data_IF_461485519642
#
_entry.id   IF_461485519642
#
_cell.length_a   1.000
_cell.length_b   1.000
_cell.length_c   1.000
_cell.angle_alpha   90.00
_cell.angle_beta   90.00
_cell.angle_gamma   90.00
#
_symmetry.space_group_name_H-M   'P 1'
#
loop_
_entity.id
_entity.type
_entity.pdbx_description
1 polymer ?
#
# COMPACT_ATOMS: atom_id res chain seq x y z
N UNK A 1 12.15 -15.60 -10.29
CA UNK A 1 11.48 -14.86 -10.07
C UNK A 1 9.70 -15.76 -10.66
N UNK A 2 9.10 -15.27 -9.70
CA UNK A 2 7.18 -15.74 -9.86
C UNK A 2 6.71 -14.46 -11.13
N UNK A 3 6.10 -14.86 -11.97
CA UNK A 3 5.33 -14.52 -12.82
C UNK A 3 4.02 -13.48 -12.44
N UNK A 4 3.27 -12.46 -12.60
CA UNK A 4 1.78 -12.12 -11.85
C UNK A 4 0.89 -12.91 -11.84
N UNK A 5 0.28 -13.15 -10.69
CA UNK A 5 -0.78 -14.35 -10.40
C UNK A 5 -0.55 -15.92 -11.28
N UNK A 6 0.57 -16.16 -11.46
CA UNK A 6 1.54 -17.32 -11.45
C UNK A 6 1.01 -18.13 -9.59
N UNK A 7 1.08 -19.34 -9.53
CA UNK A 7 1.06 -20.00 -8.51
C UNK A 7 2.03 -20.85 -8.48
N UNK A 8 2.91 -20.91 -7.66
CA UNK A 8 3.74 -22.32 -7.73
C UNK A 8 3.94 -23.21 -6.63
N UNK A 9 3.74 -24.31 -6.15
CA UNK A 9 3.06 -25.09 -5.63
C UNK A 9 4.86 -25.83 -5.32
N UNK A 10 5.66 -26.46 -6.20
CA UNK A 10 6.76 -27.31 -6.24
C UNK A 10 8.01 -26.71 -6.16
N UNK A 11 9.04 -27.06 -5.62
CA UNK A 11 10.32 -26.52 -6.67
C UNK A 11 10.77 -27.26 -7.92
N UNK A 12 10.08 -27.83 -8.27
CA UNK A 12 9.93 -28.38 -10.10
C UNK A 12 9.46 -27.26 -10.88
N UNK A 13 8.25 -26.51 -10.01
CA UNK A 13 7.36 -25.22 -11.32
C UNK A 13 8.00 -24.10 -10.87
N UNK A 14 9.38 -24.13 -9.74
CA UNK A 14 10.01 -23.24 -9.47
C UNK A 14 11.04 -22.76 -10.59
N UNK A 15 11.70 -23.72 -10.88
CA UNK A 15 13.20 -24.02 -11.45
C UNK A 15 12.52 -24.42 -13.22
N UNK A 16 12.05 -24.42 -13.45
CA UNK A 16 11.22 -25.12 -15.40
C UNK A 16 10.98 -23.80 -15.74
N UNK A 17 11.30 -22.97 -16.27
CA UNK A 17 11.06 -21.67 -17.23
C UNK A 17 10.51 -22.02 -18.15
N UNK A 18 9.86 -23.25 -18.69
CA UNK A 18 9.12 -23.62 -19.74
C UNK A 18 7.59 -23.35 -19.35
N UNK A 19 6.94 -24.00 -18.17
CA UNK A 19 6.03 -23.25 -17.53
C UNK A 19 5.76 -21.95 -17.48
N UNK A 20 6.17 -20.87 -17.80
CA UNK A 20 6.03 -19.59 -18.05
C UNK A 20 5.46 -19.01 -16.76
N UNK A 21 5.35 -19.77 -15.75
CA UNK A 21 5.79 -19.36 -14.27
C UNK A 21 6.40 -18.57 -13.40
N UNK A 22 7.85 -18.58 -13.93
CA UNK A 22 9.08 -18.23 -13.56
C UNK A 22 9.76 -17.52 -15.11
N UNK A 23 10.09 -16.28 -14.27
CA UNK A 23 11.58 -15.78 -15.31
C UNK A 23 12.92 -15.67 -14.55
N UNK A 24 13.85 -16.14 -15.02
CA UNK A 24 15.55 -15.42 -14.68
C UNK A 24 15.34 -13.63 -13.53
N UNK A 25 16.02 -14.50 -12.52
CA UNK A 25 16.10 -12.93 -11.94
C UNK A 25 17.34 -12.06 -12.59
N UNK A 26 17.01 -10.70 -13.06
CA UNK A 26 17.71 -9.77 -13.44
C UNK A 26 18.63 -8.97 -12.56
N UNK A 27 19.55 -8.26 -12.99
CA UNK A 27 20.42 -7.29 -12.63
C UNK A 27 19.91 -6.43 -11.65
N UNK A 28 18.54 -6.09 -12.17
CA UNK A 28 17.68 -5.02 -11.64
C UNK A 28 16.78 -5.46 -10.14
N UNK A 29 16.25 -6.67 -10.38
CA UNK A 29 15.92 -7.10 -9.14
C UNK A 29 16.62 -7.72 -8.33
N UNK A 30 17.97 -8.22 -8.52
CA UNK A 30 19.12 -7.97 -7.13
C UNK A 30 19.18 -6.61 -6.71
N UNK A 31 19.59 -5.76 -7.56
CA UNK A 31 19.74 -4.32 -6.85
C UNK A 31 18.59 -3.69 -6.06
N UNK A 32 16.99 -3.97 -6.65
CA UNK A 32 15.58 -3.84 -5.81
C UNK A 32 15.77 -4.55 -4.40
N UNK A 33 16.32 -6.46 -4.51
CA UNK A 33 16.37 -6.83 -3.17
C UNK A 33 17.50 -6.48 -2.08
N UNK A 34 18.44 -5.67 -2.82
CA UNK A 34 19.67 -5.31 -1.63
C UNK A 34 19.11 -3.65 -1.32
N UNK A 35 18.09 -3.32 -1.64
CA UNK A 35 17.37 -2.20 -1.48
C UNK A 35 16.68 -2.05 -0.22
N UNK A 36 15.98 -3.06 -0.41
CA UNK A 36 14.46 -3.98 0.66
C UNK A 36 15.43 -4.29 1.49
N UNK A 37 16.70 -4.78 1.89
CA UNK A 37 17.88 -4.93 2.81
C UNK A 37 18.05 -4.24 3.36
N UNK A 38 18.35 -2.74 2.83
CA UNK A 38 18.82 -1.86 3.47
C UNK A 38 17.78 -1.13 4.04
N UNK A 39 16.66 -1.14 3.91
CA UNK A 39 15.45 -0.46 4.59
C UNK A 39 15.38 -1.47 6.02
N UNK A 40 14.85 -2.41 5.33
CA UNK A 40 14.90 -3.80 6.54
C UNK A 40 15.98 -3.28 7.93
N UNK A 41 17.00 -3.43 7.53
CA UNK A 41 18.06 -3.47 8.51
C UNK A 41 17.68 -2.14 9.48
N UNK A 42 17.49 -0.48 8.41
CA UNK A 42 17.29 0.75 9.07
C UNK A 42 16.23 0.67 10.24
N UNK A 43 15.00 -0.11 9.54
CA UNK A 43 14.09 -0.13 10.63
C UNK A 43 14.32 -1.22 11.81
N UNK A 44 14.95 -2.45 11.33
CA UNK A 44 14.92 -2.92 12.47
C UNK A 44 16.07 -2.46 13.53
N UNK A 45 16.90 -1.55 13.52
CA UNK A 45 17.63 -0.84 14.10
C UNK A 45 16.33 0.58 14.65
N UNK A 46 15.94 1.43 13.80
CA UNK A 46 15.38 2.63 14.15
C UNK A 46 13.64 1.98 14.93
N UNK A 47 13.47 0.84 15.07
CA UNK A 47 12.24 0.84 15.32
C UNK A 47 12.33 -0.11 16.81
N UNK A 48 13.69 -0.79 16.96
CA UNK A 48 14.16 -0.90 18.38
C UNK A 48 14.40 0.16 19.45
N UNK A 49 15.48 0.96 18.69
CA UNK A 49 15.49 2.36 19.68
C UNK A 49 14.03 2.95 19.95
N UNK A 50 13.07 3.56 19.03
CA UNK A 50 11.72 4.02 19.24
C UNK A 50 10.96 3.01 20.37
N UNK A 51 11.31 2.30 20.20
CA UNK A 51 10.53 1.17 21.39
C UNK A 51 11.38 0.99 23.02
N UNK A 52 13.02 1.54 23.02
CA UNK A 52 13.27 1.68 23.89
C UNK A 52 13.28 3.00 24.51
N UNK A 53 12.92 4.09 23.72
CA UNK A 53 12.31 5.52 23.93
C UNK A 53 11.55 5.37 25.02
N UNK A 54 10.28 4.78 23.96
CA UNK A 54 8.81 4.49 24.88
C UNK A 54 8.23 2.91 24.48
N UNK A 55 7.83 2.23 25.23
CA UNK A 55 7.29 1.28 24.69
C UNK A 55 5.81 1.37 24.14
N UNK A 56 4.98 2.78 24.20
CA UNK A 56 3.53 3.03 23.76
C UNK A 56 4.24 3.71 22.54
N UNK A 57 5.26 4.01 22.31
CA UNK A 57 5.39 4.82 20.55
C UNK A 57 5.74 3.63 19.58
N UNK A 58 5.00 2.36 19.38
CA UNK A 58 5.44 1.34 18.22
C UNK A 58 3.82 0.81 18.92
N UNK A 59 2.79 1.72 19.27
CA UNK A 59 1.50 1.02 19.09
C UNK A 59 0.51 2.13 19.28
N UNK A 60 -0.81 1.55 18.25
CA UNK A 60 -1.80 2.20 18.16
C UNK A 60 -1.40 3.34 17.08
N UNK A 61 -2.34 4.52 16.77
CA UNK A 61 -1.31 5.91 16.00
C UNK A 61 -0.49 6.41 17.02
N UNK A 62 0.59 6.45 16.09
CA UNK A 62 1.68 7.14 16.50
C UNK A 62 3.16 7.93 15.94
N UNK A 63 4.54 7.44 16.51
CA UNK A 63 5.44 7.94 15.49
C UNK A 63 5.84 6.82 14.47
N UNK A 64 6.24 7.42 13.32
CA UNK A 64 7.39 6.25 12.46
C UNK A 64 8.76 6.38 13.50
N UNK A 65 9.58 5.30 12.85
CA UNK A 65 10.97 5.48 13.75
C UNK A 65 11.67 6.28 13.35
N UNK A 66 12.18 7.40 12.16
CA UNK A 66 12.10 8.09 11.64
C UNK A 66 13.91 7.76 11.65
N UNK A 67 14.83 8.78 11.63
CA UNK A 67 16.22 8.67 11.76
C UNK A 67 16.65 7.60 10.86
N UNK A 68 16.48 7.33 9.72
CA UNK A 68 16.76 6.37 8.17
C UNK A 68 17.09 7.49 7.47
N UNK A 69 18.05 6.83 6.27
CA UNK A 69 18.19 7.72 4.73
C UNK A 69 17.01 8.49 3.68
N UNK A 70 16.24 7.53 3.89
CA UNK A 70 14.92 7.50 3.48
C UNK A 70 14.08 8.09 4.22
N UNK A 71 14.02 8.46 5.25
CA UNK A 71 13.08 9.03 6.39
C UNK A 71 13.40 9.73 7.43
N UNK A 72 14.38 11.10 7.31
CA UNK A 72 15.33 11.28 7.93
C UNK A 72 14.27 12.25 9.62
N UNK A 73 13.49 12.62 9.55
CA UNK A 73 12.55 12.49 10.72
C UNK A 73 11.40 11.66 11.24
N UNK A 74 11.02 12.34 12.29
CA UNK A 74 9.93 11.58 13.01
C UNK A 74 8.94 11.77 12.90
N UNK A 75 7.38 11.31 12.00
CA UNK A 75 6.64 11.86 11.95
C UNK A 75 5.17 11.13 12.78
N UNK A 76 4.55 11.97 12.60
CA UNK A 76 2.97 11.26 13.50
C UNK A 76 2.09 12.40 12.65
N UNK A 77 0.84 11.03 12.62
CA UNK A 77 -0.36 10.80 11.88
C UNK A 77 -1.15 12.18 12.47
N UNK A 78 -1.70 12.79 11.22
CA UNK A 78 -2.11 14.32 11.51
C UNK A 78 -3.94 13.49 11.14
N UNK A 79 -5.16 13.63 12.26
CA UNK A 79 -6.39 13.30 11.63
C UNK A 79 -7.61 14.48 12.16
N UNK A 80 -8.19 14.91 10.81
CA UNK A 80 -8.89 15.59 10.95
C UNK A 80 -8.34 17.58 11.28
N UNK A 81 -6.43 17.60 10.96
CA UNK A 81 -6.14 18.42 10.91
C UNK A 81 -5.33 18.91 12.30
N UNK A 82 -4.98 17.63 12.87
CA UNK A 82 -4.56 17.44 14.36
C UNK A 82 -3.63 16.21 14.86
N UNK A 83 -2.38 16.97 14.69
CA UNK A 83 -1.40 16.04 15.00
C UNK A 83 -1.31 15.12 16.08
N UNK A 84 -1.92 13.82 16.17
CA UNK A 84 -2.44 12.37 16.87
C UNK A 84 -2.02 11.71 17.16
N UNK A 85 -1.26 11.48 18.35
CA UNK A 85 -0.92 10.40 19.19
C UNK A 85 -2.20 9.11 19.89
N UNK A 86 -2.14 8.42 19.97
CA UNK A 86 -2.95 8.02 20.41
C UNK A 86 -2.56 6.10 20.42
N UNK A 87 -1.99 5.39 21.57
CA UNK A 87 -1.33 4.31 21.67
C UNK A 87 -1.99 2.84 21.67
N UNK A 88 -3.37 3.73 22.56
CA UNK A 88 -5.03 2.48 22.62
C UNK A 88 -5.55 2.57 21.39
N UNK A 89 -5.01 3.08 20.14
CA UNK A 89 -6.04 2.94 18.99
C UNK A 89 -6.00 1.48 18.77
N UNK A 90 -6.80 0.63 18.22
CA UNK A 90 -6.85 -0.79 17.73
C UNK A 90 -6.04 -1.10 17.04
N UNK A 91 -5.98 -0.18 15.44
CA UNK A 91 -5.12 -0.51 14.46
C UNK A 91 -3.92 0.29 14.60
N UNK A 92 -2.69 0.26 13.82
CA UNK A 92 -1.56 0.68 12.97
C UNK A 92 -1.76 1.97 12.33
N UNK A 93 -1.44 3.13 12.57
CA UNK A 93 -1.42 4.58 12.01
C UNK A 93 -0.15 5.02 12.26
N UNK A 94 0.84 5.12 11.19
CA UNK A 94 1.98 5.90 11.89
C UNK A 94 2.85 6.67 10.59
N UNK A 95 3.44 7.74 10.72
CA UNK A 95 4.21 8.54 10.04
C UNK A 95 3.53 9.51 9.39
N UNK A 96 3.98 9.97 8.55
CA UNK A 96 3.47 11.35 7.74
C UNK A 96 1.90 10.72 7.17
N UNK A 97 0.99 10.11 7.72
CA UNK A 97 -0.20 10.08 7.30
C UNK A 97 -1.46 11.22 8.16
N UNK A 98 -1.86 12.12 6.44
CA UNK A 98 -3.10 12.50 7.09
C UNK A 98 -4.35 12.10 6.58
N UNK A 99 -5.45 11.81 7.70
CA UNK A 99 -6.72 11.52 7.19
C UNK A 99 -7.76 12.40 7.44
N UNK A 100 -9.30 12.62 7.22
CA UNK A 100 -9.66 13.36 6.75
C UNK A 100 -10.67 13.55 8.05
N UNK A 101 -10.46 12.07 8.47
CA UNK A 101 -11.46 11.51 9.66
C UNK A 101 -10.87 11.82 10.69
N UNK A 102 -11.63 12.51 12.06
CA UNK A 102 -11.17 11.99 13.33
C UNK A 102 -11.25 10.40 13.75
N UNK A 103 -10.52 10.61 15.03
CA UNK A 103 -9.48 9.55 15.74
C UNK A 103 -11.48 8.38 15.60
N UNK A 104 -12.26 9.17 16.33
CA UNK A 104 -13.54 9.06 16.46
C UNK A 104 -14.43 8.12 15.47
N UNK A 105 -14.71 8.81 14.20
CA UNK A 105 -14.90 8.32 13.19
C UNK A 105 -14.53 6.90 12.21
N UNK A 106 -12.88 7.09 12.68
CA UNK A 106 -12.13 5.51 12.47
C UNK A 106 -12.50 4.57 12.68
N UNK A 107 -13.03 4.79 14.52
CA UNK A 107 -13.21 3.69 15.05
C UNK A 107 -14.67 2.90 14.60
N UNK A 108 -15.33 4.06 13.99
CA UNK A 108 -16.65 3.32 13.64
C UNK A 108 -17.00 2.99 12.43
N UNK A 109 -15.91 3.56 11.46
CA UNK A 109 -15.72 2.64 10.23
C UNK A 109 -14.03 1.33 9.95
N UNK A 110 -13.78 1.21 10.67
CA UNK A 110 -12.42 0.61 10.74
C UNK A 110 -13.13 -0.67 11.30
N UNK A 111 -12.39 -2.22 10.65
CA UNK A 111 -12.29 -3.39 11.63
C UNK A 111 -11.06 -3.31 11.96
N UNK A 112 -10.48 -4.51 12.14
CA UNK A 112 -9.50 -5.09 13.25
C UNK A 112 -7.91 -5.45 12.29
N UNK A 113 -6.90 -5.09 13.13
CA UNK A 113 -5.91 -5.75 12.26
C UNK A 113 -5.36 -4.61 11.17
N UNK A 114 -5.60 -3.66 11.21
CA UNK A 114 -5.23 -2.44 10.04
C UNK A 114 -4.31 -1.82 9.93
N UNK A 115 -3.36 -1.34 8.99
CA UNK A 115 -1.77 -1.47 9.26
C UNK A 115 -1.76 -0.05 8.12
N UNK A 116 -1.55 1.29 8.42
CA UNK A 116 -1.13 2.53 7.49
C UNK A 116 0.06 2.94 8.23
N UNK A 117 0.81 2.80 7.02
CA UNK A 117 2.45 2.69 7.39
C UNK A 117 3.54 3.84 6.44
N UNK A 118 3.27 4.59 7.15
CA UNK A 118 4.12 6.11 6.14
C UNK A 118 5.64 6.34 6.47
N UNK A 119 6.34 5.25 7.03
CA UNK A 119 7.53 5.42 7.42
C UNK A 119 9.03 5.17 6.76
N UNK A 120 8.69 4.45 5.03
CA UNK A 120 9.48 4.49 3.95
C UNK A 120 9.18 5.46 2.53
N UNK A 121 7.64 4.82 2.08
CA UNK A 121 7.29 6.25 1.44
C UNK A 121 6.68 7.14 2.17
N UNK A 122 6.56 7.90 2.07
CA UNK A 122 5.79 9.43 2.79
C UNK A 122 5.65 10.54 1.48
N UNK A 123 4.40 11.20 1.85
CA UNK A 123 3.26 11.09 2.81
C UNK A 123 1.84 10.72 2.48
N UNK A 124 1.32 9.95 3.20
CA UNK A 124 0.22 9.46 2.83
C UNK A 124 -1.01 10.64 3.11
N UNK A 125 -1.79 11.07 1.88
CA UNK A 125 -2.79 11.55 1.98
C UNK A 125 -4.24 11.51 2.02
N UNK A 126 -5.29 11.14 2.20
CA UNK A 126 -6.14 10.31 2.86
C UNK A 126 -7.79 10.77 2.76
N UNK A 127 -8.21 11.53 2.00
CA UNK A 127 -9.85 12.03 2.40
C UNK A 127 -10.38 10.59 3.07
N UNK A 128 -11.74 11.12 3.06
CA UNK A 128 -12.88 10.59 3.96
C UNK A 128 -12.87 8.84 3.99
N UNK A 129 -13.01 7.99 4.52
CA UNK A 129 -13.00 6.73 4.80
C UNK A 129 -14.61 6.36 5.08
N UNK A 130 -15.65 6.02 4.39
CA UNK A 130 -16.18 5.58 4.64
C UNK A 130 -17.02 3.82 5.17
N UNK A 131 -15.76 3.05 4.67
CA UNK A 131 -15.68 1.70 5.63
C UNK A 131 -14.13 1.37 5.12
N UNK A 132 -13.71 0.59 6.23
CA UNK A 132 -12.29 -0.32 6.15
C UNK A 132 -12.59 -1.59 6.86
N UNK A 133 -12.22 -2.63 5.92
CA UNK A 133 -13.16 -3.86 6.52
C UNK A 133 -11.25 -4.39 7.39
N UNK A 134 -11.53 -5.79 7.86
CA UNK A 134 -10.06 -6.32 8.43
C UNK A 134 -9.22 -6.55 7.72
N UNK A 135 -7.61 -6.34 8.16
CA UNK A 135 -6.60 -6.18 7.69
C UNK A 135 -6.27 -5.53 6.52
N UNK A 136 -6.85 -4.51 6.43
CA UNK A 136 -6.11 -3.21 5.02
C UNK A 136 -4.96 -2.78 5.45
N UNK A 137 -3.83 -3.02 4.42
CA UNK A 137 -2.96 -2.22 4.58
C UNK A 137 -2.58 -1.37 3.31
N UNK A 138 -1.66 0.09 4.04
CA UNK A 138 -1.18 0.71 3.08
C UNK A 138 0.88 1.02 3.32
N UNK A 139 1.07 0.78 2.57
CA UNK A 139 2.53 1.23 2.74
C UNK A 139 2.93 1.86 1.10
N UNK A 140 4.91 1.82 1.60
CA UNK A 140 4.82 2.69 -0.06
C UNK A 140 6.45 2.82 -0.37
N UNK A 141 7.18 2.18 -1.07
CA UNK A 141 8.52 2.22 -1.21
C UNK A 141 8.93 4.03 -1.05
N UNK A 142 10.31 3.93 -1.01
CA UNK A 142 11.10 5.23 -0.47
C UNK A 142 10.84 6.31 -1.63
N UNK A 143 10.22 7.65 -1.02
CA UNK A 143 9.98 8.71 -1.86
C UNK A 143 8.70 8.81 -2.40
N UNK A 144 8.21 7.69 -2.11
CA UNK A 144 6.52 7.80 -3.10
C UNK A 144 5.50 7.91 -2.36
N UNK A 145 4.78 9.10 -2.54
CA UNK A 145 3.41 9.07 -1.96
C UNK A 145 1.74 8.20 -2.33
N UNK A 146 0.93 8.13 -1.44
CA UNK A 146 -0.19 7.48 -1.59
C UNK A 146 -1.40 8.76 -1.46
N UNK A 147 -2.04 9.03 -2.17
CA UNK A 147 -3.21 10.02 -2.19
C UNK A 147 -4.83 9.11 -2.59
N UNK A 148 -5.51 9.17 -1.37
CA UNK A 148 -7.00 9.00 -2.00
C UNK A 148 -7.55 9.99 -1.47
N UNK A 149 -8.97 10.04 -2.20
CA UNK A 149 -9.81 11.03 -2.50
C UNK A 149 -10.95 10.54 -0.85
N UNK A 150 -12.18 11.10 -1.21
CA UNK A 150 -13.09 11.16 -0.51
C UNK A 150 -14.22 9.88 -0.74
N UNK A 151 -14.91 9.44 0.35
CA UNK A 151 -16.09 8.53 0.21
C UNK A 151 -15.04 6.74 0.03
N UNK A 152 -14.03 6.63 0.01
CA UNK A 152 -13.19 5.53 -0.28
C UNK A 152 -14.04 4.31 0.65
N UNK A 153 -14.40 3.06 0.18
CA UNK A 153 -14.63 1.94 0.89
C UNK A 153 -13.78 0.65 0.61
N UNK A 154 -13.00 0.22 1.61
CA UNK A 154 -11.83 -0.74 1.51
C UNK A 154 -12.75 -1.99 2.01
N UNK A 155 -13.18 -2.86 1.39
CA UNK A 155 -13.32 -4.41 2.08
C UNK A 155 -12.13 -4.81 2.54
N UNK A 156 -12.07 -6.44 3.27
CA UNK A 156 -11.18 -6.50 4.38
C UNK A 156 -9.96 -6.91 3.15
N UNK A 157 -8.92 -7.40 3.45
CA UNK A 157 -7.45 -7.76 2.92
C UNK A 157 -7.13 -6.99 2.01
N UNK A 158 -7.87 -5.94 1.32
CA UNK A 158 -7.25 -4.89 0.50
C UNK A 158 -6.08 -4.52 0.68
N UNK A 159 -5.34 -4.68 -0.05
CA UNK A 159 -3.43 -4.03 0.07
C UNK A 159 -3.56 -2.44 -0.82
N UNK A 160 -3.07 -1.54 -0.66
CA UNK A 160 -2.83 -0.33 -1.33
C UNK A 160 -1.33 0.23 -1.06
N UNK A 161 -0.56 0.58 -2.21
CA UNK A 161 0.73 0.16 -2.06
C UNK A 161 1.88 1.24 -3.24
N UNK A 162 2.27 2.50 -2.48
CA UNK A 162 2.95 3.61 -3.47
C UNK A 162 4.27 2.43 -4.04
N UNK A 163 4.74 3.32 -5.24
CA UNK A 163 5.65 2.63 -5.59
C UNK A 163 6.51 3.70 -6.70
N UNK A 164 5.59 4.75 -7.06
CA UNK A 164 6.34 5.63 -8.05
C UNK A 164 5.81 5.25 -9.68
N UNK A 165 4.55 5.74 -9.35
CA UNK A 165 3.60 5.42 -10.69
C UNK A 165 4.40 6.00 -12.09
N UNK A 166 4.45 5.21 -12.65
CA UNK A 166 4.75 6.06 -14.45
C UNK A 166 3.82 5.99 -15.46
N UNK A 167 2.98 6.84 -15.52
CA UNK A 167 1.68 7.08 -16.31
C UNK A 167 1.96 6.69 -17.86
N UNK A 168 1.15 5.65 -18.31
CA UNK A 168 1.62 5.53 -20.09
C UNK A 168 1.60 6.46 -20.97
N UNK A 169 0.23 7.22 -20.28
CA UNK A 169 -0.10 8.37 -21.51
C UNK A 169 0.59 9.85 -21.41
N UNK A 170 1.86 10.12 -20.06
CA UNK A 170 2.71 11.08 -19.93
C UNK A 170 2.54 10.97 -18.42
N UNK A 171 3.44 11.52 -18.10
CA UNK A 171 3.92 12.30 -16.95
C UNK A 171 4.70 12.32 -16.10
N UNK A 172 4.90 12.64 -14.91
CA UNK A 172 6.29 12.27 -14.38
C UNK A 172 7.00 11.30 -14.19
N UNK A 173 8.07 10.58 -13.75
CA UNK A 173 8.62 9.78 -13.20
C UNK A 173 8.22 9.65 -11.54
N UNK A 174 7.74 8.75 -10.55
CA UNK A 174 7.65 8.49 -9.54
C UNK A 174 6.62 9.77 -9.40
N UNK A 175 5.29 9.44 -9.70
CA UNK A 175 3.86 10.11 -9.13
C UNK A 175 3.18 9.27 -8.20
N UNK A 176 2.17 9.71 -7.43
CA UNK A 176 1.43 8.81 -6.39
C UNK A 176 1.06 8.15 -7.19
N UNK A 177 0.54 6.66 -6.49
CA UNK A 177 -0.74 5.75 -6.20
C UNK A 177 -1.61 6.56 -5.86
N UNK A 178 -2.75 6.83 -6.58
CA UNK A 178 -4.05 7.25 -6.65
C UNK A 178 -4.91 6.80 -6.63
N UNK A 179 -5.75 7.01 -5.46
CA UNK A 179 -7.59 6.28 -5.70
C UNK A 179 -8.47 7.89 -5.62
N UNK A 180 -8.96 8.16 -6.67
CA UNK A 180 -9.97 8.91 -6.88
C UNK A 180 -11.56 8.79 -5.52
N UNK A 181 -12.24 9.92 -5.57
CA UNK A 181 -13.35 9.97 -4.90
C UNK A 181 -14.46 8.85 -5.35
N UNK A 182 -15.27 8.53 -4.22
CA UNK A 182 -16.09 7.04 -4.26
C UNK A 182 -15.62 5.96 -5.02
N UNK A 183 -14.34 5.79 -4.65
CA UNK A 183 -13.73 4.18 -5.07
C UNK A 183 -14.20 3.29 -4.22
N UNK A 184 -14.49 1.97 -4.50
CA UNK A 184 -14.66 0.81 -4.03
C UNK A 184 -13.52 -0.15 -4.01
N UNK A 185 -12.24 -0.82 -3.18
CA UNK A 185 -11.71 -1.58 -2.96
C UNK A 185 -12.35 -2.94 -2.65
N UNK A 186 -12.63 -4.28 -3.39
CA UNK A 186 -13.07 -5.39 -2.94
C UNK A 186 -12.17 -6.35 -2.29
N UNK A 187 -12.42 -7.21 -1.72
CA UNK A 187 -11.93 -7.88 -1.12
C UNK A 187 -11.12 -8.69 -1.15
N UNK A 188 -9.28 -8.29 -0.84
CA UNK A 188 -7.99 -8.73 -1.04
C UNK A 188 -7.90 -8.57 -2.75
N UNK A 189 -8.42 -7.13 -2.54
CA UNK A 189 -7.56 -6.46 -4.32
C UNK A 189 -6.62 -5.94 -3.54
N UNK A 190 -5.08 -5.82 -4.64
CA UNK A 190 -4.50 -5.20 -4.57
C UNK A 190 -4.09 -3.80 -5.76
N UNK A 191 -3.87 -2.91 -4.97
CA UNK A 191 -3.33 -1.56 -5.82
C UNK A 191 -1.89 -1.39 -5.69
N UNK A 192 -1.09 -1.27 -6.91
CA UNK A 192 0.06 -1.35 -6.54
C UNK A 192 0.75 -0.14 -7.65
N UNK A 193 1.22 1.02 -7.45
CA UNK A 193 1.50 2.46 -8.59
C UNK A 193 0.41 2.73 -9.21
N UNK A 194 -0.64 2.59 -8.83
CA UNK A 194 -1.81 2.66 -9.97
C UNK A 194 -2.62 3.95 -9.92
N UNK A 195 -3.59 4.25 -10.60
CA UNK A 195 -4.10 5.01 -10.54
C UNK A 195 -5.77 4.83 -10.55
N UNK A 196 -6.35 4.79 -9.44
CA UNK A 196 -7.69 3.98 -9.61
C UNK A 196 -8.98 5.75 -10.04
N UNK A 197 -9.56 5.31 -11.03
CA UNK A 197 -10.91 6.69 -11.32
C UNK A 197 -11.85 6.77 -10.34
N UNK A 198 -12.60 8.53 -10.44
CA UNK A 198 -13.23 7.78 -9.32
C UNK A 198 -14.85 7.34 -9.86
N UNK A 199 -15.53 6.68 -8.68
CA UNK A 199 -16.66 6.35 -8.55
C UNK A 199 -15.87 4.67 -8.91
N UNK A 200 -14.47 4.24 -10.05
CA UNK A 200 -14.43 2.67 -9.97
C UNK A 200 -14.42 1.68 -8.96
N UNK A 201 -14.51 0.66 -9.31
CA UNK A 201 -14.98 -0.34 -8.51
C UNK A 201 -13.51 -1.44 -8.97
N UNK A 202 -13.18 -1.83 -7.86
CA UNK A 202 -11.76 -3.21 -8.07
C UNK A 202 -12.75 -4.33 -7.70
N UNK A 203 -12.90 -5.63 -8.41
CA UNK A 203 -13.05 -6.77 -8.27
C UNK A 203 -12.25 -7.09 -6.96
N UNK A 204 -12.87 -8.67 -6.53
CA UNK A 204 -12.28 -9.05 -4.92
C UNK A 204 -11.31 -9.85 -5.78
N UNK A 205 -9.97 -10.25 -5.04
CA UNK A 205 -9.31 -11.01 -5.58
C UNK A 205 -8.12 -10.38 -7.05
N UNK A 206 -8.68 -9.20 -7.24
CA UNK A 206 -7.94 -8.44 -8.36
C UNK A 206 -6.74 -7.38 -8.21
N UNK A 207 -6.13 -7.78 -9.22
CA UNK A 207 -4.69 -6.77 -8.85
C UNK A 207 -4.30 -6.25 -9.98
N UNK A 208 -4.60 -4.55 -9.58
CA UNK A 208 -4.10 -3.74 -10.50
C UNK A 208 -2.59 -2.94 -10.17
N UNK A 209 -1.41 -2.98 -11.13
CA UNK A 209 -0.16 -2.56 -10.76
C UNK A 209 0.26 -1.70 -12.37
N UNK A 210 0.75 -0.56 -11.80
CA UNK A 210 0.90 -0.03 -13.12
C UNK A 210 -0.04 0.52 -14.16
N UNK A 211 -0.91 0.49 -13.62
CA UNK A 211 -2.16 0.59 -14.41
C UNK A 211 -3.42 1.65 -13.96
N UNK A 212 -3.66 2.67 -14.78
CA UNK A 212 -4.64 3.77 -14.90
C UNK A 212 -6.14 3.74 -15.13
N UNK A 213 -6.84 3.19 -14.37
CA UNK A 213 -8.25 2.35 -14.63
C UNK A 213 -9.14 4.16 -14.73
N UNK A 214 -9.86 4.03 -15.91
CA UNK A 214 -10.58 4.97 -16.03
C UNK A 214 -11.60 5.27 -15.22
N UNK A 215 -12.17 6.49 -15.12
CA UNK A 215 -13.59 6.57 -13.63
C UNK A 215 -14.82 5.91 -14.29
N UNK A 216 -15.55 5.56 -13.05
CA UNK A 216 -16.45 4.29 -12.85
C UNK A 216 -16.46 2.98 -13.87
N UNK A 217 -15.04 3.03 -13.82
CA UNK A 217 -15.54 1.54 -14.59
C UNK A 217 -15.32 0.43 -13.32
N UNK A 218 -15.88 -0.84 -13.47
CA UNK A 218 -15.41 -1.95 -12.53
C UNK A 218 -14.87 -2.82 -13.44
N UNK A 219 -13.79 -3.01 -12.52
CA UNK A 219 -13.07 -4.04 -12.72
C UNK A 219 -13.25 -5.80 -12.28
N UNK A 220 -13.62 -6.41 -12.89
CA UNK A 220 -14.04 -8.09 -12.80
C UNK A 220 -12.95 -8.66 -11.44
N UNK A 221 -13.81 -9.64 -10.75
CA UNK A 221 -13.10 -10.47 -10.05
C UNK A 221 -11.89 -11.47 -10.52
N UNK A 222 -10.99 -11.76 -9.83
CA UNK A 222 -9.84 -12.22 -10.38
C UNK A 222 -9.04 -12.16 -11.07
N UNK A 223 -9.00 -10.67 -11.23
CA UNK A 223 -7.92 -10.74 -12.51
C UNK A 223 -7.04 -9.81 -12.37
N UNK A 224 -6.13 -9.61 -13.00
CA UNK A 224 -4.87 -9.09 -13.16
C UNK A 224 -4.61 -8.19 -14.19
N UNK A 225 -4.61 -6.99 -13.92
CA UNK A 225 -3.78 -5.66 -15.05
C UNK A 225 -2.59 -5.26 -14.54
N UNK A 226 -1.81 -4.92 -15.39
CA UNK A 226 -0.57 -4.84 -15.34
C UNK A 226 -0.54 -3.63 -16.64
N UNK A 227 0.37 -2.66 -16.80
CA UNK A 227 0.54 -1.80 -17.82
C UNK A 227 -0.37 -1.53 -18.87
N UNK A 228 -1.97 -0.90 -17.99
CA UNK A 228 -2.95 -0.56 -18.92
C UNK A 228 -3.43 -1.94 -19.90
N UNK A 229 -3.35 -3.13 -19.21
CA UNK A 229 -3.21 -4.31 -20.33
C UNK A 229 -3.81 -5.34 -19.03
N UNK A 230 -4.98 -6.24 -19.81
CA UNK A 230 -5.55 -7.38 -18.96
C UNK A 230 -4.07 -8.27 -18.89
N UNK A 231 -3.85 -8.53 -18.50
CA UNK A 231 -2.94 -9.75 -18.10
C UNK A 231 -3.05 -11.03 -17.78
N UNK A 232 -4.16 -11.45 -17.38
CA UNK A 232 -4.76 -12.41 -17.60
C UNK A 232 -5.59 -13.02 -15.82
N UNK A 233 -6.05 -14.11 -15.17
CA UNK A 233 -6.45 -14.31 -13.93
C UNK A 233 -5.74 -14.15 -13.34
N UNK A 234 -6.03 -14.48 -11.85
CA UNK A 234 -5.23 -15.29 -10.99
C UNK A 234 -5.29 -16.42 -10.57
N UNK A 235 -4.00 -17.38 -10.52
CA UNK A 235 -4.32 -18.44 -10.31
C UNK A 235 -4.26 -18.56 -8.54
N UNK A 236 -5.07 -18.94 -8.32
CA UNK A 236 -4.91 -19.46 -6.37
C UNK A 236 -4.40 -20.90 -5.91
#
# INVERSE_FOLDING_TARGET
MTMPGKNITTQAEADDLSLGKVRRITEADVAFNEAVIEVNEAFAREYTRLFRDNPSNVRGISLDPGNTSFNPDRDLPELAGVPTRLPGFPNRIIGKVRLTNTAAQLRRVQGQEISLRADEGEPFTIGTITSMGNNVIFHALEETPVVAGNNIRYDERVIVHGGGRRPLEGGGDNEPTILEDNVWLRSQAVVFRSKIGRGAVIGRKSAIMNTDVAPGTTIPDKVIYVNNALFGPVEW
#
